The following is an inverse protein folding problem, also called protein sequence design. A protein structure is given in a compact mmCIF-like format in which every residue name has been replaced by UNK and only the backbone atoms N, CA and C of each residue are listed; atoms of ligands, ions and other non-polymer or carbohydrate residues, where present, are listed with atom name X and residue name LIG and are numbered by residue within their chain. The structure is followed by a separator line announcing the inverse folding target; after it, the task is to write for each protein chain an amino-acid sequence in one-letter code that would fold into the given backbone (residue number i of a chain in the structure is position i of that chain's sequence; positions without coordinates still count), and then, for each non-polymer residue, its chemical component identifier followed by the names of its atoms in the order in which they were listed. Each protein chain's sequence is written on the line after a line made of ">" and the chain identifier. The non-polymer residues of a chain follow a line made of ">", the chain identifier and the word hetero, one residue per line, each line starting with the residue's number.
data_IF_443620764146
#
_entry.id   IF_443620764146
#
_cell.length_a   1.000
_cell.length_b   1.000
_cell.length_c   1.000
_cell.angle_alpha   90.00
_cell.angle_beta   90.00
_cell.angle_gamma   90.00
#
_symmetry.space_group_name_H-M   'P 1'
#
loop_
_entity.id
_entity.type
_entity.pdbx_description
1 polymer ?
#
# COMPACT_ATOMS: atom_id res chain seq x y z
N UNK A 1 -12.41 -23.27 -13.07
CA UNK A 1 -13.69 -23.73 -13.11
C UNK A 1 -15.36 -22.89 -13.31
N UNK A 2 -16.14 -22.82 -14.85
CA UNK A 2 -17.21 -22.39 -15.03
C UNK A 2 -18.12 -22.62 -14.52
N UNK A 3 -19.49 -22.49 -13.79
CA UNK A 3 -20.63 -23.13 -13.11
C UNK A 3 -21.20 -23.03 -13.99
N UNK A 4 -22.17 -24.45 -14.02
CA UNK A 4 -23.05 -24.55 -15.04
C UNK A 4 -24.49 -23.77 -14.87
N UNK A 5 -24.57 -22.92 -14.25
CA UNK A 5 -25.78 -21.84 -13.58
C UNK A 5 -25.40 -20.49 -13.40
N UNK A 6 -25.80 -19.35 -14.49
CA UNK A 6 -25.21 -17.87 -13.39
C UNK A 6 -26.72 -17.73 -13.19
N UNK A 7 -27.35 -16.93 -11.80
CA UNK A 7 -28.62 -16.03 -11.96
C UNK A 7 -27.69 -14.80 -11.62
N UNK A 8 -28.81 -13.92 -12.35
CA UNK A 8 -28.52 -12.94 -12.63
C UNK A 8 -30.14 -11.68 -12.05
N UNK A 9 -30.02 -10.09 -11.16
CA UNK A 9 -30.95 -9.75 -11.18
C UNK A 9 -31.99 -9.00 -11.71
N UNK A 10 -31.57 -9.12 -12.98
CA UNK A 10 -32.05 -8.42 -14.53
C UNK A 10 -31.72 -8.93 -15.74
N UNK A 11 -32.28 -9.30 -16.38
CA UNK A 11 -32.15 -9.76 -17.80
C UNK A 11 -30.83 -9.33 -18.73
N UNK A 12 -30.14 -9.60 -19.14
CA UNK A 12 -28.92 -9.53 -19.79
C UNK A 12 -29.20 -9.19 -21.19
N UNK A 13 -28.73 -8.59 -21.99
CA UNK A 13 -29.67 -8.29 -23.36
C UNK A 13 -28.66 -9.57 -24.44
N UNK A 14 -27.45 -9.66 -24.05
CA UNK A 14 -26.94 -10.62 -24.56
C UNK A 14 -26.16 -11.96 -23.92
N UNK A 15 -27.26 -12.47 -23.33
CA UNK A 15 -27.12 -13.95 -22.40
C UNK A 15 -26.69 -14.56 -23.28
N UNK A 16 -27.06 -15.06 -24.55
CA UNK A 16 -26.99 -16.09 -24.97
C UNK A 16 -25.12 -16.21 -25.47
N UNK A 17 -24.95 -15.12 -25.99
CA UNK A 17 -23.00 -14.70 -27.27
C UNK A 17 -22.81 -14.84 -25.71
N UNK A 18 -22.91 -14.69 -24.06
CA UNK A 18 -21.76 -14.89 -22.72
C UNK A 18 -22.08 -16.36 -22.45
N UNK A 19 -22.76 -16.96 -22.74
CA UNK A 19 -23.28 -18.34 -21.87
C UNK A 19 -22.46 -18.97 -23.44
N UNK A 20 -22.51 -18.77 -24.89
CA UNK A 20 -21.57 -19.68 -25.35
C UNK A 20 -20.34 -19.50 -25.51
N UNK A 21 -20.06 -17.75 -24.95
CA UNK A 21 -18.34 -17.84 -24.70
C UNK A 21 -17.82 -18.30 -23.92
N UNK A 22 -18.90 -18.77 -22.65
CA UNK A 22 -18.14 -19.30 -20.74
C UNK A 22 -18.66 -21.07 -21.70
N UNK A 23 -18.88 -21.78 -22.36
CA UNK A 23 -19.26 -23.15 -22.78
C UNK A 23 -17.83 -23.31 -22.97
N UNK A 24 -17.16 -22.28 -24.26
CA UNK A 24 -16.06 -22.29 -25.21
C UNK A 24 -14.95 -22.77 -24.19
N UNK A 25 -15.23 -21.64 -22.99
CA UNK A 25 -13.89 -21.81 -21.67
C UNK A 25 -13.94 -23.15 -21.48
N UNK A 26 -15.13 -23.53 -20.84
CA UNK A 26 -15.87 -24.43 -20.06
C UNK A 26 -15.34 -25.74 -20.58
N UNK A 27 -14.80 -26.17 -21.49
CA UNK A 27 -14.78 -27.10 -22.25
C UNK A 27 -15.83 -27.95 -22.86
N UNK A 28 -16.72 -26.98 -23.28
CA UNK A 28 -18.30 -27.78 -24.13
C UNK A 28 -18.96 -27.64 -22.99
N UNK A 29 -18.94 -27.87 -21.77
CA UNK A 29 -19.99 -27.45 -20.85
C UNK A 29 -21.10 -26.89 -20.87
N UNK A 30 -22.55 -26.90 -20.77
CA UNK A 30 -23.53 -25.74 -20.80
C UNK A 30 -23.57 -25.28 -20.10
N UNK A 31 -23.40 -23.72 -20.01
CA UNK A 31 -23.67 -22.74 -19.21
C UNK A 31 -25.05 -22.37 -19.18
N UNK A 32 -25.92 -21.89 -18.47
CA UNK A 32 -27.16 -21.32 -18.40
C UNK A 32 -27.16 -19.92 -17.25
N UNK A 33 -27.23 -18.90 -18.34
CA UNK A 33 -27.41 -17.79 -17.39
C UNK A 33 -29.19 -17.47 -17.71
N UNK A 34 -30.33 -16.79 -16.36
CA UNK A 34 -31.35 -16.65 -15.79
C UNK A 34 -31.43 -16.02 -14.63
N UNK A 35 -32.77 -15.13 -14.85
CA UNK A 35 -33.13 -14.76 -13.39
C UNK A 35 -34.21 -15.61 -13.02
N UNK A 36 -34.26 -15.82 -11.64
CA UNK A 36 -35.08 -16.27 -11.25
C UNK A 36 -35.93 -15.46 -10.73
N UNK A 37 -37.61 -16.27 -10.94
CA UNK A 37 -38.61 -15.31 -10.42
C UNK A 37 -39.52 -15.69 -9.30
N UNK A 38 -39.20 -17.26 -8.67
CA UNK A 38 -39.38 -17.67 -7.47
C UNK A 38 -38.70 -18.52 -6.97
N UNK A 39 -38.84 -19.28 -6.05
CA UNK A 39 -37.93 -19.89 -5.28
C UNK A 39 -37.35 -20.28 -4.75
N UNK A 40 -36.49 -20.99 -4.19
CA UNK A 40 -35.03 -20.99 -3.43
C UNK A 40 -33.64 -20.40 -4.05
N UNK A 41 -33.32 -20.51 -5.66
CA UNK A 41 -32.56 -19.63 -6.46
C UNK A 41 -33.21 -18.03 -6.65
N UNK A 42 -34.52 -17.53 -6.30
CA UNK A 42 -34.95 -16.35 -6.07
C UNK A 42 -34.31 -15.74 -4.38
N UNK A 43 -34.40 -16.71 -3.93
CA UNK A 43 -34.33 -16.28 -1.96
C UNK A 43 -32.49 -16.23 -1.85
N UNK A 44 -31.77 -17.32 -2.69
CA UNK A 44 -30.81 -17.10 -2.74
C UNK A 44 -29.85 -15.97 -3.82
N UNK A 45 -30.75 -15.05 -4.71
CA UNK A 45 -29.98 -14.00 -5.34
C UNK A 45 -30.50 -13.27 -4.41
N UNK A 46 -31.47 -12.93 -3.76
CA UNK A 46 -31.67 -11.87 -2.65
C UNK A 46 -31.19 -11.32 -1.70
N UNK A 47 -30.62 -13.15 -1.15
CA UNK A 47 -29.78 -12.92 0.02
C UNK A 47 -28.20 -11.86 -0.59
N UNK A 48 -27.57 -12.70 -1.48
CA UNK A 48 -26.47 -12.49 -2.44
C UNK A 48 -26.50 -10.77 -2.43
N UNK A 49 -27.89 -10.67 -3.12
CA UNK A 49 -27.62 -8.74 -2.98
C UNK A 49 -27.49 -7.96 -1.82
N UNK A 50 -28.23 -8.71 -0.67
CA UNK A 50 -28.54 -7.93 0.63
C UNK A 50 -26.54 -7.73 0.48
N UNK A 51 -25.71 -8.57 1.31
CA UNK A 51 -24.36 -8.87 1.04
C UNK A 51 -24.17 -8.03 0.59
N UNK A 52 -23.65 -8.02 -0.71
CA UNK A 52 -23.16 -6.87 -2.11
C UNK A 52 -23.42 -5.48 -1.54
N UNK A 53 -24.82 -5.29 -0.90
CA UNK A 53 -24.51 -3.67 -0.28
C UNK A 53 -24.42 -3.13 0.88
N UNK A 54 -24.19 -4.40 1.85
CA UNK A 54 -23.63 -3.76 3.00
C UNK A 54 -21.79 -4.36 2.53
N UNK A 55 -21.55 -5.03 1.84
CA UNK A 55 -20.05 -4.87 1.97
C UNK A 55 -19.98 -3.68 1.15
N UNK A 56 -20.59 -2.93 0.21
CA UNK A 56 -20.37 -1.65 -0.65
C UNK A 56 -20.27 -1.00 0.91
N UNK A 57 -21.10 -0.59 1.35
CA UNK A 57 -21.07 0.64 2.53
C UNK A 57 -20.13 0.35 3.58
N UNK A 58 -19.60 -0.91 3.62
CA UNK A 58 -18.35 -1.19 4.48
C UNK A 58 -17.25 -0.53 4.19
N UNK A 59 -17.05 -0.99 2.26
CA UNK A 59 -15.96 -0.21 1.96
C UNK A 59 -15.89 1.29 1.73
N UNK A 60 -16.83 1.92 1.23
CA UNK A 60 -17.09 3.34 1.12
C UNK A 60 -16.91 4.09 2.30
N UNK A 61 -17.43 3.23 3.50
CA UNK A 61 -16.80 3.79 4.51
C UNK A 61 -15.40 4.01 4.91
N UNK A 62 -14.64 2.66 5.05
CA UNK A 62 -13.59 2.44 5.21
C UNK A 62 -12.25 3.03 4.57
N UNK A 63 -12.85 3.46 3.04
CA UNK A 63 -12.30 4.43 1.84
C UNK A 63 -12.43 5.84 2.34
N UNK A 64 -13.19 6.47 2.88
CA UNK A 64 -13.74 7.87 3.49
C UNK A 64 -13.11 7.89 4.33
N UNK A 65 -12.72 6.86 5.59
CA UNK A 65 -12.03 6.93 6.80
C UNK A 65 -10.51 6.70 6.05
N UNK A 66 -9.88 6.66 5.26
CA UNK A 66 -8.56 6.12 5.00
C UNK A 66 -7.67 7.21 4.59
N UNK A 67 -9.59 7.78 3.26
CA UNK A 67 -8.78 9.64 3.19
C UNK A 67 -8.69 10.85 3.99
N UNK A 68 -9.50 10.40 5.01
CA UNK A 68 -9.42 11.53 6.45
C UNK A 68 -8.00 11.46 6.87
N UNK A 69 -7.86 10.31 7.42
CA UNK A 69 -6.44 9.79 8.21
C UNK A 69 -5.55 10.39 6.64
N UNK A 70 -5.44 10.16 5.52
CA UNK A 70 -4.10 10.66 4.38
C UNK A 70 -3.84 12.13 4.36
N UNK A 71 -5.46 12.45 4.54
CA UNK A 71 -5.37 14.09 4.83
C UNK A 71 -4.63 14.81 5.71
N UNK A 72 -5.20 14.26 7.43
CA UNK A 72 -5.14 14.73 8.30
C UNK A 72 -2.74 14.56 8.88
N UNK A 73 -2.59 13.46 8.37
CA UNK A 73 -0.92 13.48 8.06
C UNK A 73 -0.24 14.28 6.80
N UNK A 74 -1.10 14.58 5.54
CA UNK A 74 -0.65 15.75 5.02
C UNK A 74 -0.51 16.87 5.78
N UNK A 75 -1.78 17.75 6.35
CA UNK A 75 -1.88 18.28 7.15
C UNK A 75 -0.61 18.92 8.24
N UNK A 76 -0.20 17.81 8.85
CA UNK A 76 0.81 17.35 10.25
C UNK A 76 1.57 17.71 9.45
N UNK A 77 2.44 17.25 8.28
CA UNK A 77 3.93 17.14 7.54
C UNK A 77 3.73 18.66 7.31
N UNK A 78 2.81 19.00 6.80
CA UNK A 78 2.63 20.59 5.77
C UNK A 78 2.97 21.71 7.14
N UNK A 79 2.70 21.32 8.32
CA UNK A 79 2.66 21.82 9.73
C UNK A 79 4.22 22.23 9.97
N UNK A 80 4.36 20.83 10.10
CA UNK A 80 6.00 20.94 10.86
C UNK A 80 6.97 21.16 9.77
N UNK A 81 6.77 21.82 8.75
CA UNK A 81 7.75 22.28 7.34
C UNK A 81 7.35 23.40 7.37
N UNK A 82 6.69 24.28 8.01
CA UNK A 82 5.72 25.42 7.85
C UNK A 82 5.69 25.91 6.71
N UNK A 83 4.70 24.83 6.23
CA UNK A 83 4.13 25.47 4.67
C UNK A 83 2.34 25.39 4.95
N UNK A 84 1.99 26.47 4.35
CA UNK A 84 0.62 27.33 4.45
C UNK A 84 -0.58 26.21 3.59
N UNK A 85 -0.07 25.61 2.65
CA UNK A 85 -1.00 24.61 2.34
C UNK A 85 0.02 23.33 2.04
N UNK A 86 -1.07 22.23 2.30
CA UNK A 86 -0.43 20.68 2.13
C UNK A 86 -0.21 20.46 0.45
N UNK A 87 0.47 19.70 0.12
CA UNK A 87 1.20 19.65 -1.03
C UNK A 87 1.02 17.98 -1.45
N UNK A 88 0.14 17.37 -2.57
CA UNK A 88 -0.67 16.35 -2.62
C UNK A 88 -0.07 15.16 -2.07
N UNK A 89 1.16 15.04 -2.39
CA UNK A 89 1.96 13.88 -1.33
C UNK A 89 3.67 14.69 -1.09
N UNK A 90 3.85 13.52 0.21
CA UNK A 90 4.92 14.01 1.09
C UNK A 90 6.08 12.79 1.13
N UNK A 91 6.86 12.94 0.80
CA UNK A 91 8.06 11.68 0.69
C UNK A 91 8.78 11.75 1.87
N UNK A 92 8.40 10.84 2.79
CA UNK A 92 9.20 10.47 4.47
C UNK A 92 9.91 9.39 4.17
N UNK A 93 11.00 9.71 4.77
CA UNK A 93 11.74 8.71 4.81
C UNK A 93 12.52 8.53 6.56
N UNK A 94 12.41 7.55 6.49
CA UNK A 94 12.70 7.02 8.39
C UNK A 94 13.94 6.28 8.13
N UNK A 95 15.05 6.87 9.58
CA UNK A 95 16.14 5.64 9.71
C UNK A 95 16.25 5.36 10.70
N UNK A 96 16.80 3.96 11.38
CA UNK A 96 17.18 3.23 11.81
C UNK A 96 18.16 2.51 12.02
N UNK A 97 19.03 2.26 13.38
CA UNK A 97 19.75 1.81 13.61
C UNK A 97 19.69 0.76 14.36
N UNK A 98 20.34 -0.86 13.84
CA UNK A 98 19.84 -1.67 14.81
C UNK A 98 21.94 -2.48 14.68
N UNK A 99 21.76 -2.66 15.52
CA UNK A 99 23.28 -3.24 16.39
C UNK A 99 22.92 -4.76 16.54
N UNK A 100 23.40 -5.30 15.53
CA UNK A 100 23.74 -7.11 16.26
C UNK A 100 25.00 -7.12 16.73
N UNK A 101 24.56 -7.29 18.19
CA UNK A 101 25.68 -8.03 18.74
C UNK A 101 27.75 -7.65 18.47
N UNK A 102 27.28 -6.50 18.49
CA UNK A 102 28.78 -6.25 18.12
C UNK A 102 29.52 -6.68 17.02
N UNK A 103 29.21 -6.96 16.07
CA UNK A 103 29.77 -7.89 14.73
C UNK A 103 29.52 -6.78 13.86
N UNK A 104 27.96 -6.14 13.55
CA UNK A 104 28.10 -5.45 12.29
C UNK A 104 26.85 -4.59 12.99
N UNK A 105 26.93 -2.94 12.38
CA UNK A 105 25.84 -2.63 12.69
C UNK A 105 25.15 -2.08 11.46
N UNK A 106 24.41 -2.35 11.54
CA UNK A 106 23.28 -2.04 9.81
C UNK A 106 22.20 -1.02 10.32
N UNK A 107 22.25 -0.04 9.07
CA UNK A 107 21.24 0.88 9.71
C UNK A 107 20.12 0.82 8.10
N UNK A 108 18.63 0.84 8.64
CA UNK A 108 17.34 0.88 7.46
C UNK A 108 16.82 2.19 6.98
N UNK A 109 16.91 2.19 6.07
CA UNK A 109 15.97 3.45 5.35
C UNK A 109 14.79 3.10 4.59
N UNK A 110 13.46 3.04 5.14
CA UNK A 110 12.10 3.09 4.97
C UNK A 110 11.47 4.37 4.50
N UNK A 111 11.03 4.21 3.23
CA UNK A 111 10.37 5.33 2.83
C UNK A 111 8.44 5.50 2.45
N UNK A 112 8.01 6.27 2.96
CA UNK A 112 6.88 6.61 2.60
C UNK A 112 6.01 7.95 1.70
N UNK A 113 5.05 7.52 0.92
CA UNK A 113 3.99 9.02 0.37
C UNK A 113 3.03 9.06 1.33
N UNK A 114 3.07 9.78 1.77
CA UNK A 114 2.20 9.91 2.96
C UNK A 114 2.40 9.10 4.16
N UNK A 115 1.13 8.29 3.85
CA UNK A 115 1.10 6.89 4.74
C UNK A 115 1.64 5.90 4.31
N UNK A 116 2.04 5.42 2.64
CA UNK A 116 1.79 4.33 2.34
C UNK A 116 3.36 4.05 2.19
N UNK A 117 3.67 2.92 1.93
CA UNK A 117 4.74 2.38 2.25
C UNK A 117 5.16 2.52 0.70
N UNK A 118 6.91 2.83 0.58
CA UNK A 118 7.28 3.06 -0.79
C UNK A 118 8.35 1.62 -0.72
N UNK A 119 7.96 0.27 -0.91
CA UNK A 119 9.05 -0.83 -0.29
C UNK A 119 9.88 -0.71 -1.13
N UNK A 120 9.64 -0.29 -2.50
CA UNK A 120 10.86 -0.32 -3.69
C UNK A 120 11.63 0.45 -3.46
N UNK A 121 11.40 1.15 -2.70
CA UNK A 121 12.57 2.66 -2.25
C UNK A 121 13.12 2.19 -1.03
N UNK A 122 13.01 1.26 -0.23
CA UNK A 122 13.85 0.72 1.28
C UNK A 122 15.54 0.10 0.51
N UNK A 123 16.22 0.82 1.71
CA UNK A 123 17.55 0.40 1.66
C UNK A 123 18.01 -0.11 2.76
N UNK A 124 19.08 -0.83 2.64
CA UNK A 124 19.76 -1.60 4.00
C UNK A 124 21.63 -0.73 3.62
N UNK A 125 22.00 -0.17 4.57
CA UNK A 125 23.32 0.41 4.88
C UNK A 125 24.30 -0.35 6.04
N UNK A 126 25.03 -1.61 5.63
CA UNK A 126 26.52 -1.68 6.49
C UNK A 126 27.20 -0.34 6.79
N UNK A 127 27.18 -0.06 7.62
CA UNK A 127 27.90 0.82 8.52
C UNK A 127 29.77 0.61 8.42
N UNK A 128 30.05 1.19 7.91
CA UNK A 128 31.77 0.95 7.53
C UNK A 128 32.88 1.84 8.37
N UNK A 129 32.33 3.00 8.65
CA UNK A 129 33.11 4.11 9.08
C UNK A 129 33.15 4.53 10.65
N UNK A 130 32.03 4.30 11.64
CA UNK A 130 32.18 3.86 12.94
C UNK A 130 32.03 2.43 13.69
N UNK A 131 32.87 2.43 14.82
CA UNK A 131 33.68 1.72 15.53
C UNK A 131 32.87 1.65 16.69
N UNK A 132 32.42 0.49 17.08
CA UNK A 132 31.15 0.61 18.43
C UNK A 132 29.82 0.56 18.20
N UNK A 133 29.17 1.01 19.13
CA UNK A 133 27.94 0.76 19.30
C UNK A 133 27.82 2.94 19.69
N UNK A 134 27.82 3.33 18.30
CA UNK A 134 27.27 4.45 18.14
C UNK A 134 26.58 5.05 16.92
N UNK A 135 25.47 5.30 17.51
CA UNK A 135 24.05 5.37 16.92
C UNK A 135 24.16 6.74 15.78
N UNK A 136 24.85 7.82 16.28
CA UNK A 136 24.47 8.96 15.94
C UNK A 136 25.53 8.97 15.05
N UNK A 137 26.40 8.32 14.86
CA UNK A 137 27.74 8.54 13.59
C UNK A 137 27.29 7.25 13.08
N UNK A 138 27.07 6.38 12.93
CA UNK A 138 25.82 5.42 11.94
C UNK A 138 25.02 6.29 11.31
N UNK A 139 24.34 6.45 11.70
CA UNK A 139 23.17 7.89 11.29
C UNK A 139 23.83 8.88 10.49
N UNK A 140 24.55 9.25 10.70
CA UNK A 140 25.58 10.47 9.96
C UNK A 140 26.40 9.63 8.63
N UNK A 141 26.70 8.43 9.06
CA UNK A 141 27.04 7.61 7.51
C UNK A 141 26.29 7.29 6.58
N UNK A 142 25.08 6.56 6.98
CA UNK A 142 23.91 6.70 6.22
C UNK A 142 23.65 8.04 5.07
N UNK A 143 22.88 9.13 6.26
CA UNK A 143 22.72 10.11 5.66
C UNK A 143 23.25 10.73 4.70
N UNK A 144 25.06 10.77 4.81
CA UNK A 144 26.00 11.57 4.11
C UNK A 144 26.12 10.26 2.60
N UNK A 145 26.03 9.21 2.89
CA UNK A 145 26.06 7.91 1.52
C UNK A 145 24.43 8.49 0.78
N UNK A 146 23.54 8.29 1.00
CA UNK A 146 22.11 9.01 0.77
C UNK A 146 22.25 10.08 -0.31
N UNK A 147 22.23 11.44 0.61
CA UNK A 147 22.55 12.33 -0.20
C UNK A 147 24.18 12.38 -1.19
N UNK A 148 25.05 11.69 -0.84
CA UNK A 148 26.06 11.57 -2.10
C UNK A 148 25.70 11.20 -3.57
N UNK A 149 25.23 10.05 -2.96
CA UNK A 149 24.41 8.89 -4.31
C UNK A 149 23.53 10.12 -4.68
N UNK A 150 22.19 10.08 -4.30
CA UNK A 150 21.66 11.57 -4.48
C UNK A 150 22.22 12.33 -5.76
N UNK A 151 23.49 13.00 -5.15
CA UNK A 151 23.85 13.84 -5.67
C UNK A 151 25.34 13.64 -6.84
N UNK A 152 25.54 12.32 -7.29
CA UNK A 152 25.95 11.72 -8.18
C UNK A 152 25.22 10.81 -9.04
N UNK A 153 23.62 11.24 -8.98
CA UNK A 153 22.67 10.94 -9.73
C UNK A 153 22.11 9.18 -10.04
N UNK A 154 22.80 8.57 -9.04
CA UNK A 154 22.56 7.36 -8.47
C UNK A 154 20.43 7.27 -8.63
N UNK A 155 19.96 6.55 -9.86
CA UNK A 155 18.38 6.87 -9.87
C UNK A 155 17.97 5.77 -8.34
N UNK A 156 18.70 5.06 -7.73
CA UNK A 156 18.04 4.12 -6.72
C UNK A 156 17.80 5.10 -5.22
N UNK A 157 18.64 6.64 -5.62
CA UNK A 157 18.52 7.77 -4.90
C UNK A 157 18.19 9.30 -5.26
N UNK A 158 17.76 9.32 -6.84
CA UNK A 158 17.09 10.69 -7.16
C UNK A 158 16.60 11.41 -6.67
N UNK A 159 14.99 10.66 -6.20
CA UNK A 159 14.05 11.35 -5.62
C UNK A 159 14.52 11.93 -3.96
N UNK A 160 14.44 13.28 -3.80
CA UNK A 160 14.88 13.45 -2.00
C UNK A 160 13.55 13.44 -1.39
N UNK A 161 13.91 13.55 0.16
CA UNK A 161 12.55 13.30 1.27
C UNK A 161 11.80 15.06 1.55
N UNK A 162 11.00 15.17 1.75
CA UNK A 162 10.56 15.96 2.06
C UNK A 162 10.68 16.20 3.51
N UNK A 163 10.70 15.49 4.22
CA UNK A 163 10.72 14.44 5.66
C UNK A 163 11.75 13.80 5.98
N UNK A 164 12.90 14.18 6.96
CA UNK A 164 13.46 13.12 7.66
C UNK A 164 13.05 12.30 9.13
N UNK A 165 12.52 11.49 9.25
CA UNK A 165 12.56 11.20 10.71
C UNK A 165 13.89 10.36 11.31
N UNK A 166 14.28 10.61 12.61
CA UNK A 166 15.63 9.52 12.73
C UNK A 166 14.92 9.14 14.10
N UNK A 167 15.26 7.80 14.76
CA UNK A 167 14.70 7.79 16.07
C UNK A 167 16.71 7.42 16.34
N UNK A 168 17.22 8.71 16.89
CA UNK A 168 18.18 8.63 18.35
C UNK A 168 17.96 8.23 19.45
N UNK A 169 17.39 7.07 19.84
CA UNK A 169 17.83 6.78 21.18
C UNK A 169 18.78 7.52 21.92
N UNK A 170 18.15 8.58 22.68
CA UNK A 170 18.95 9.46 23.92
C UNK A 170 19.97 8.65 25.33
N UNK A 171 18.57 7.85 25.24
CA UNK A 171 18.89 7.09 26.40
C UNK A 171 19.50 5.55 26.49
N UNK A 172 20.44 5.36 26.29
CA UNK A 172 21.34 4.37 26.25
C UNK A 172 22.74 4.23 26.84
N UNK A 173 22.46 5.25 28.11
CA UNK A 173 24.43 4.82 28.87
C UNK A 173 24.02 4.46 30.00
#
# INVERSE_FOLDING_TARGET
>A
NVPGEIIVPKPLKEAQLIEQYLESLGEGRKVRIFMPQKGEKRALLDLARRDVVEMTKTLEVKAATAREKEEAVRGAIAKLLGETEPKEAYRVESYDISNTNGVDTVGAMVVFRNQKPVKKDYRRFKIRTVEGPDDYGSLQEMLYRRFHRAKEGDPGFSTLPDLILMDADRDRS
#
